data_IF_911971629703
#
_entry.id   IF_911971629703
#
_cell.length_a   1.000
_cell.length_b   1.000
_cell.length_c   1.000
_cell.angle_alpha   90.00
_cell.angle_beta   90.00
_cell.angle_gamma   90.00
#
_symmetry.space_group_name_H-M   'P 1'
#
loop_
_entity.id
_entity.type
_entity.pdbx_description
1 polymer ?
#
# COMPACT_ATOMS: atom_id res chain seq x y z
N UNK A 1 -37.57 -17.98 14.23
CA UNK A 1 -36.31 -17.90 13.48
C UNK A 1 -35.45 -17.15 12.74
N UNK A 2 -35.12 -16.20 13.45
CA UNK A 2 -34.37 -14.95 12.76
C UNK A 2 -32.91 -14.65 13.37
N UNK A 3 -32.11 -15.32 13.84
CA UNK A 3 -30.98 -15.13 14.52
C UNK A 3 -29.67 -16.15 13.22
N UNK A 4 -30.10 -16.51 12.31
CA UNK A 4 -29.09 -16.94 11.13
C UNK A 4 -28.53 -15.69 9.89
N UNK A 5 -29.40 -14.83 10.12
CA UNK A 5 -28.61 -14.01 9.10
C UNK A 5 -27.57 -12.81 9.40
N UNK A 6 -27.58 -12.67 10.74
CA UNK A 6 -26.16 -11.74 11.32
C UNK A 6 -25.22 -12.57 11.00
N UNK A 7 -25.17 -13.54 10.61
CA UNK A 7 -23.58 -14.61 11.11
C UNK A 7 -22.72 -14.77 9.78
N UNK A 8 -23.57 -14.15 8.35
CA UNK A 8 -22.92 -14.38 6.77
C UNK A 8 -22.22 -12.83 6.63
N UNK A 9 -22.28 -11.92 7.21
CA UNK A 9 -21.83 -10.79 6.85
C UNK A 9 -22.63 -9.78 6.53
N UNK A 10 -24.23 -9.75 6.66
CA UNK A 10 -24.79 -8.47 6.39
C UNK A 10 -24.67 -7.51 7.58
N UNK A 11 -24.16 -6.55 7.01
CA UNK A 11 -23.27 -4.97 8.06
C UNK A 11 -24.75 -4.37 8.49
N UNK A 12 -26.20 -4.91 8.21
CA UNK A 12 -27.53 -4.09 8.45
C UNK A 12 -28.19 -4.71 8.47
N UNK A 13 -29.43 -4.58 9.23
CA UNK A 13 -30.62 -5.66 9.76
C UNK A 13 -31.85 -4.09 9.44
N UNK A 14 -32.46 -4.43 8.59
CA UNK A 14 -34.05 -3.39 8.36
C UNK A 14 -35.00 -4.31 9.47
N UNK A 15 -35.51 -4.44 10.28
CA UNK A 15 -36.69 -5.02 11.10
C UNK A 15 -38.02 -4.55 10.14
N UNK A 16 -38.99 -5.51 9.71
CA UNK A 16 -40.35 -4.89 9.20
C UNK A 16 -40.93 -4.49 10.42
N UNK A 17 -41.49 -3.33 9.96
CA UNK A 17 -41.90 -2.59 9.11
C UNK A 17 -40.60 -1.18 8.83
N UNK A 18 -39.88 -1.39 7.69
CA UNK A 18 -38.86 -0.17 7.35
C UNK A 18 -39.73 0.60 6.01
N UNK A 19 -39.13 1.94 5.82
CA UNK A 19 -38.81 2.60 5.42
C UNK A 19 -37.95 1.91 3.64
N UNK A 20 -39.13 2.70 2.54
CA UNK A 20 -38.15 2.56 1.19
C UNK A 20 -36.66 3.31 1.34
N UNK A 21 -37.02 4.19 2.15
CA UNK A 21 -35.36 5.55 2.00
C UNK A 21 -34.37 4.67 3.21
N UNK A 22 -35.09 3.92 4.53
CA UNK A 22 -33.91 3.27 5.12
C UNK A 22 -33.34 2.09 4.70
N UNK A 23 -33.50 1.76 3.43
CA UNK A 23 -32.94 0.44 3.09
C UNK A 23 -32.06 1.56 1.26
N UNK A 24 -32.70 2.55 1.02
CA UNK A 24 -31.85 3.06 0.02
C UNK A 24 -30.41 3.45 0.71
N UNK A 25 -30.58 4.44 1.43
CA UNK A 25 -29.47 4.42 3.43
C UNK A 25 -28.70 3.88 3.04
N UNK A 26 -29.00 2.68 3.42
CA UNK A 26 -28.29 1.29 3.78
C UNK A 26 -27.56 1.13 2.82
N UNK A 27 -27.96 0.86 1.35
CA UNK A 27 -27.33 0.65 -0.07
C UNK A 27 -26.59 1.24 -0.22
N UNK A 28 -26.68 2.52 -0.02
CA UNK A 28 -25.72 3.90 -0.65
C UNK A 28 -24.52 3.56 0.31
N UNK A 29 -24.97 3.34 1.79
CA UNK A 29 -23.32 3.31 3.23
C UNK A 29 -22.62 2.16 2.42
N UNK A 30 -23.33 0.90 2.14
CA UNK A 30 -22.41 0.09 1.93
C UNK A 30 -21.91 -0.09 0.80
N UNK A 31 -22.29 0.49 -0.20
CA UNK A 31 -21.78 0.93 -2.07
C UNK A 31 -20.40 2.35 -1.69
N UNK A 32 -20.56 2.78 -0.45
CA UNK A 32 -19.62 4.16 -0.20
C UNK A 32 -18.30 3.02 0.13
N UNK A 33 -18.72 2.48 1.24
CA UNK A 33 -17.67 1.51 2.05
C UNK A 33 -17.25 0.43 1.27
N UNK A 34 -17.98 -0.12 0.41
CA UNK A 34 -17.29 -1.10 -0.25
C UNK A 34 -16.31 -0.48 -2.16
N UNK A 35 -16.48 0.76 -2.06
CA UNK A 35 -15.84 1.76 -3.07
C UNK A 35 -14.26 2.19 -2.57
N UNK A 36 -14.49 2.84 -0.79
CA UNK A 36 -13.74 3.34 -0.28
C UNK A 36 -12.06 1.45 -0.20
N UNK A 37 -12.88 0.25 0.06
CA UNK A 37 -12.26 -0.75 -0.01
C UNK A 37 -11.76 -1.26 -1.02
N UNK A 38 -12.10 -1.16 -2.20
CA UNK A 38 -11.32 -1.61 -3.40
C UNK A 38 -10.42 -0.74 -3.69
N UNK A 39 -11.09 0.56 -3.46
CA UNK A 39 -9.43 1.68 -3.65
C UNK A 39 -8.22 1.41 -2.98
N UNK A 40 -8.75 1.05 -1.29
CA UNK A 40 -7.28 0.80 -0.52
C UNK A 40 -6.85 -0.29 -0.92
N UNK A 41 -7.58 -1.37 -1.50
CA UNK A 41 -6.94 -2.60 -2.02
C UNK A 41 -6.11 -2.83 -3.45
N UNK A 42 -6.86 -2.07 -4.35
CA UNK A 42 -5.94 -1.67 -5.50
C UNK A 42 -4.96 -0.65 -4.99
N UNK A 43 -4.62 -0.05 -4.45
CA UNK A 43 -3.61 0.75 -4.03
C UNK A 43 -2.35 0.13 -3.42
N UNK A 44 -2.84 -1.02 -2.89
CA UNK A 44 -1.79 -1.85 -1.85
C UNK A 44 -1.15 -2.72 -3.10
N UNK A 45 -2.05 -3.59 -4.43
CA UNK A 45 -1.49 -4.11 -5.14
C UNK A 45 -0.91 -3.39 -5.97
N UNK A 46 -1.07 -2.30 -6.55
CA UNK A 46 -0.28 -1.26 -7.32
C UNK A 46 0.78 -1.33 -6.66
N UNK A 47 1.21 -0.76 -5.70
CA UNK A 47 1.87 -0.90 -4.53
C UNK A 47 2.89 -2.50 -4.40
N UNK A 48 2.56 -3.48 -4.24
CA UNK A 48 2.78 -4.25 -4.39
C UNK A 48 3.71 -5.07 -5.94
N UNK A 49 3.27 -4.64 -6.87
CA UNK A 49 3.41 -4.86 -8.59
C UNK A 49 4.65 -4.22 -8.36
N UNK A 50 4.62 -2.85 -8.37
CA UNK A 50 5.76 -2.16 -8.41
C UNK A 50 6.80 -2.22 -7.40
N UNK A 51 7.03 -3.03 -6.53
CA UNK A 51 7.93 -3.65 -5.82
C UNK A 51 8.49 -4.94 -6.29
N UNK A 52 7.80 -5.85 -6.63
CA UNK A 52 8.11 -6.97 -7.34
C UNK A 52 8.93 -6.88 -8.66
N UNK A 53 8.68 -5.56 -9.62
CA UNK A 53 9.20 -4.90 -10.33
C UNK A 53 10.63 -4.39 -10.19
N UNK A 54 11.43 -4.68 -8.81
CA UNK A 54 12.54 -4.25 -8.43
C UNK A 54 13.21 -4.87 -8.74
N UNK A 55 14.64 -4.65 -8.93
CA UNK A 55 15.76 -6.00 -9.56
C UNK A 55 15.93 -6.18 -7.60
N UNK A 56 16.73 -7.39 -7.55
CA UNK A 56 17.28 -7.71 -6.13
C UNK A 56 18.26 -6.54 -5.66
N UNK A 57 18.73 -5.92 -6.67
CA UNK A 57 19.80 -4.28 -5.98
C UNK A 57 19.19 -3.37 -5.73
N UNK A 58 18.27 -2.98 -6.63
CA UNK A 58 16.98 -1.75 -6.15
C UNK A 58 16.30 -2.22 -5.15
N UNK A 59 16.29 -3.25 -4.55
CA UNK A 59 15.37 -3.52 -3.67
C UNK A 59 16.59 -3.45 -2.39
N UNK A 60 17.50 -3.91 -2.79
CA UNK A 60 18.66 -3.74 -1.31
C UNK A 60 18.99 -2.30 -1.10
N UNK A 61 19.34 -1.53 -2.18
CA UNK A 61 19.41 -0.15 -2.01
C UNK A 61 17.60 0.82 -1.62
N UNK A 62 16.90 0.16 -2.10
CA UNK A 62 15.34 0.75 -1.28
C UNK A 62 15.25 0.72 0.47
N UNK A 63 15.96 -0.64 1.06
CA UNK A 63 15.34 -0.86 2.35
C UNK A 63 16.57 0.14 2.59
N UNK A 64 17.84 0.10 2.57
CA UNK A 64 18.68 1.28 3.44
C UNK A 64 18.63 2.30 3.00
N UNK A 65 17.94 2.70 1.94
CA UNK A 65 17.81 4.41 1.76
C UNK A 65 16.25 4.73 2.77
N UNK A 66 15.70 3.91 2.76
CA UNK A 66 14.36 4.02 3.78
C UNK A 66 15.05 3.99 5.27
N UNK A 67 16.06 3.04 5.51
CA UNK A 67 16.90 2.87 6.37
C UNK A 67 17.67 4.28 7.23
N UNK A 68 17.55 5.52 6.27
CA UNK A 68 18.45 6.49 6.17
C UNK A 68 19.74 6.02 6.42
N UNK A 69 20.65 5.48 5.66
CA UNK A 69 21.60 5.17 5.63
C UNK A 69 22.13 6.14 4.21
N UNK A 70 23.05 6.93 4.27
CA UNK A 70 24.12 8.17 3.85
C UNK A 70 24.11 6.96 2.26
N UNK A 71 24.61 7.54 1.03
CA UNK A 71 24.53 6.92 -0.17
C UNK A 71 26.17 6.36 -0.31
N UNK A 72 26.76 7.15 0.31
CA UNK A 72 28.46 6.28 0.89
C UNK A 72 28.33 5.53 1.62
N UNK A 73 27.68 5.37 2.69
CA UNK A 73 26.91 3.91 4.03
C UNK A 73 27.14 2.58 2.90
N UNK A 74 25.61 3.20 2.18
CA UNK A 74 25.51 2.05 0.83
C UNK A 74 26.40 1.25 0.01
N UNK A 75 27.23 2.37 -0.72
CA UNK A 75 28.72 2.22 -1.38
C UNK A 75 29.15 0.95 -0.80
N UNK A 76 29.82 1.19 0.68
CA UNK A 76 30.58 0.79 1.02
C UNK A 76 29.90 -0.41 1.65
N UNK A 77 28.57 -0.48 2.12
CA UNK A 77 27.91 -2.13 2.49
C UNK A 77 27.89 -2.93 1.27
N UNK A 78 27.41 -1.95 0.32
CA UNK A 78 27.11 -2.76 -1.32
C UNK A 78 28.79 -3.13 -2.02
N UNK A 79 30.09 -2.95 -1.72
CA UNK A 79 30.99 -2.82 -2.44
C UNK A 79 30.94 -2.32 -3.93
N UNK A 80 30.04 -1.14 -3.96
CA UNK A 80 29.75 -0.51 -5.29
C UNK A 80 29.83 1.28 -5.11
N UNK A 81 30.27 2.26 -6.01
CA UNK A 81 30.29 3.28 -6.38
C UNK A 81 29.08 4.24 -5.74
N UNK A 82 28.91 5.21 -4.75
CA UNK A 82 28.18 5.99 -4.80
C UNK A 82 27.15 6.03 -5.98
N UNK A 83 27.98 6.75 -7.12
CA UNK A 83 27.06 6.95 -8.37
C UNK A 83 26.15 6.02 -8.76
N UNK A 84 26.81 4.46 -8.70
CA UNK A 84 26.33 3.26 -9.06
C UNK A 84 25.05 3.42 -8.14
N UNK A 85 24.79 3.70 -6.70
CA UNK A 85 23.56 3.78 -5.23
C UNK A 85 22.75 4.85 -6.30
N UNK A 86 23.57 6.02 -6.44
CA UNK A 86 22.02 6.68 -7.15
C UNK A 86 21.40 6.52 -8.57
N UNK A 87 21.93 5.89 -9.43
CA UNK A 87 21.51 4.84 -10.35
C UNK A 87 20.20 4.03 -9.72
N UNK A 88 21.02 3.03 -9.14
CA UNK A 88 19.84 2.29 -8.35
C UNK A 88 18.87 3.13 -7.69
N UNK A 89 19.04 4.16 -7.31
CA UNK A 89 17.97 4.30 -6.08
C UNK A 89 16.87 5.45 -7.08
N UNK A 90 17.42 6.07 -7.63
CA UNK A 90 16.54 6.33 -8.80
C UNK A 90 15.84 5.28 -9.91
N UNK A 91 16.63 4.38 -10.51
CA UNK A 91 15.93 3.24 -10.87
C UNK A 91 14.23 2.85 -9.97
N UNK A 92 14.79 2.61 -8.55
CA UNK A 92 13.85 2.29 -7.63
C UNK A 92 12.83 3.16 -7.34
N UNK A 93 13.27 4.11 -7.37
CA UNK A 93 12.06 5.43 -6.85
C UNK A 93 11.69 5.37 -8.66
N UNK A 94 11.70 5.16 -9.65
CA UNK A 94 10.76 5.41 -11.01
C UNK A 94 10.09 4.63 -11.09
N UNK A 95 10.62 2.86 -10.58
CA UNK A 95 9.62 1.45 -10.65
C UNK A 95 8.66 1.47 -9.62
N UNK A 96 9.07 2.29 -8.36
CA UNK A 96 8.05 2.41 -7.49
C UNK A 96 6.88 3.79 -7.78
N UNK A 97 6.98 4.17 -8.70
CA UNK A 97 6.36 5.34 -9.41
C UNK A 97 6.43 6.59 -8.13
N UNK A 98 7.50 6.43 -7.37
CA UNK A 98 7.89 7.70 -6.20
C UNK A 98 8.31 8.62 -7.00
N UNK A 99 7.33 9.89 -6.67
CA UNK A 99 7.72 11.69 -7.15
C UNK A 99 8.47 12.33 -6.28
N UNK A 100 8.70 12.01 -5.06
CA UNK A 100 9.66 12.25 -4.11
C UNK A 100 10.21 11.38 -3.50
N UNK A 101 10.91 11.61 -2.46
CA UNK A 101 11.74 11.00 -1.14
C UNK A 101 10.91 10.53 -0.50
N UNK A 102 9.97 11.49 0.33
CA UNK A 102 9.30 11.57 1.00
C UNK A 102 8.18 9.85 0.96
N UNK A 103 7.13 10.19 -0.39
CA UNK A 103 6.23 9.21 -1.14
C UNK A 103 7.17 7.88 -0.94
N UNK A 104 8.75 7.28 -1.37
CA UNK A 104 9.42 6.39 -1.60
C UNK A 104 9.08 5.96 0.33
N UNK A 105 9.80 6.50 0.77
CA UNK A 105 9.78 6.44 2.50
C UNK A 105 7.87 5.97 2.95
N UNK A 106 7.21 6.49 2.32
CA UNK A 106 5.78 6.07 2.87
C UNK A 106 5.60 5.02 2.29
N UNK A 107 5.69 4.25 0.96
CA UNK A 107 5.63 3.61 0.47
C UNK A 107 5.88 2.18 0.78
N UNK A 108 7.03 2.50 1.15
CA UNK A 108 8.21 1.22 2.07
C UNK A 108 7.40 1.09 3.11
N UNK A 109 6.86 2.18 4.01
CA UNK A 109 6.53 1.79 4.98
C UNK A 109 5.16 1.22 5.05
N UNK A 110 4.12 1.21 4.41
CA UNK A 110 2.86 0.86 3.51
C UNK A 110 3.45 -0.88 3.05
N UNK A 111 4.23 -1.13 2.73
CA UNK A 111 4.98 -2.45 2.37
C UNK A 111 5.62 -3.22 3.47
N UNK A 112 5.28 -2.77 4.39
CA UNK A 112 6.24 -3.47 5.82
C UNK A 112 7.84 -3.51 5.65
N UNK A 113 8.03 -2.83 4.98
CA UNK A 113 9.54 -2.42 4.41
C UNK A 113 10.21 -1.53 5.30
N UNK A 114 9.84 -1.47 6.75
CA UNK A 114 10.57 -0.81 7.92
C UNK A 114 11.98 -1.03 7.90
N UNK A 115 12.88 0.13 8.36
CA UNK A 115 13.92 -0.36 9.32
C UNK A 115 13.09 -0.45 10.59
N UNK A 116 13.58 -1.21 11.75
CA UNK A 116 13.60 -0.51 13.57
C UNK A 116 14.24 0.49 13.49
#
# INVERSE_FOLDING_TARGET
MTVTAMKAGAEDFLAKPFREQDLLDAVAAALQKDQHRRHGMRKLDELRSGYQSLTPREAEVMRMVVAGLLNKRIASELSISEVTVKIHRGQAMRKMKARTFAGFVLMAQQLGICPH
#
